data_IF_507975955579
#
_entry.id   IF_507975955579
#
_cell.length_a   1.000
_cell.length_b   1.000
_cell.length_c   1.000
_cell.angle_alpha   90.00
_cell.angle_beta   90.00
_cell.angle_gamma   90.00
#
_symmetry.space_group_name_H-M   'P 1'
#
loop_
_entity.id
_entity.type
_entity.pdbx_description
1 polymer ?
#
# COMPACT_ATOMS: atom_id res chain seq x y z
N UNK A 1 60.17 -4.05 35.17
CA UNK A 1 60.27 -3.42 33.84
C UNK A 1 59.08 -3.49 33.62
N UNK A 2 58.34 -2.59 32.90
CA UNK A 2 57.62 -1.80 31.51
C UNK A 2 55.95 -2.30 31.67
N UNK A 3 55.23 -1.22 32.04
CA UNK A 3 53.79 -1.27 31.48
C UNK A 3 53.75 -1.14 29.99
N UNK A 4 52.23 -2.10 29.85
CA UNK A 4 51.17 -1.76 28.74
C UNK A 4 49.97 -2.05 28.98
N UNK A 5 49.05 -0.35 29.18
CA UNK A 5 48.10 -0.31 29.26
C UNK A 5 48.01 -0.47 27.77
N UNK A 6 46.76 -0.92 26.73
CA UNK A 6 45.77 -0.78 25.65
C UNK A 6 44.44 -0.33 26.62
N UNK A 7 43.83 0.65 26.27
CA UNK A 7 42.39 0.61 26.55
C UNK A 7 42.03 1.00 25.16
N UNK A 8 40.23 1.53 24.66
CA UNK A 8 39.87 0.39 23.80
C UNK A 8 39.23 0.60 22.50
N UNK A 9 38.07 0.33 22.00
CA UNK A 9 37.55 0.69 21.23
C UNK A 9 37.68 0.23 19.22
N UNK A 10 36.56 -0.65 19.11
CA UNK A 10 36.80 -0.22 17.58
C UNK A 10 35.06 -1.41 16.64
N UNK A 11 34.01 -0.16 16.56
CA UNK A 11 33.24 -0.63 15.49
C UNK A 11 32.45 -1.95 15.54
N UNK A 12 31.41 -1.86 14.92
CA UNK A 12 30.59 -0.69 14.55
C UNK A 12 29.31 -1.82 14.07
N UNK A 13 27.94 -1.31 13.93
CA UNK A 13 27.11 -1.92 12.99
C UNK A 13 26.25 -3.68 13.43
N UNK A 14 25.59 -4.04 14.44
CA UNK A 14 25.06 -4.97 14.38
C UNK A 14 23.72 -4.68 14.88
N UNK A 15 23.12 -3.95 13.06
CA UNK A 15 21.87 -3.78 12.57
C UNK A 15 21.26 -5.21 12.52
N UNK A 16 20.68 -5.94 13.12
CA UNK A 16 20.06 -6.83 12.19
C UNK A 16 18.90 -6.33 12.87
N UNK A 17 18.07 -6.34 11.75
CA UNK A 17 17.20 -6.92 10.85
C UNK A 17 16.22 -7.70 11.78
N UNK A 18 14.75 -7.27 11.13
CA UNK A 18 13.46 -8.00 11.49
C UNK A 18 12.96 -8.14 12.84
N UNK A 19 12.15 -7.18 13.33
CA UNK A 19 10.36 -7.61 13.67
C UNK A 19 9.67 -6.70 14.48
N UNK A 20 9.00 -5.86 13.18
CA UNK A 20 7.82 -5.26 13.90
C UNK A 20 7.01 -5.43 12.56
N UNK A 21 6.97 -6.23 11.57
CA UNK A 21 6.08 -6.59 10.89
C UNK A 21 4.80 -6.24 11.70
N UNK A 22 4.43 -4.87 11.94
CA UNK A 22 2.82 -4.96 12.40
C UNK A 22 1.99 -4.79 11.42
N UNK A 23 1.78 -6.17 10.97
CA UNK A 23 0.53 -6.91 9.93
C UNK A 23 -0.50 -5.86 10.99
N UNK A 24 -0.77 -4.42 11.03
CA UNK A 24 -2.00 -3.62 11.05
C UNK A 24 -3.06 -4.00 9.92
N UNK A 25 -3.25 -5.44 10.18
CA UNK A 25 -4.50 -5.63 9.95
C UNK A 25 -5.39 -4.36 10.15
N UNK A 26 -5.69 -3.51 9.95
CA UNK A 26 -6.03 -2.31 10.16
C UNK A 26 -6.97 -1.50 9.50
N UNK A 27 -8.12 -1.87 9.35
CA UNK A 27 -9.44 -1.18 9.38
C UNK A 27 -9.34 0.50 9.06
N UNK A 28 -9.36 1.24 8.48
CA UNK A 28 -9.24 2.57 8.53
C UNK A 28 -9.89 3.07 9.65
N UNK A 29 -8.74 3.91 10.47
CA UNK A 29 -9.63 4.57 11.66
C UNK A 29 -9.07 4.99 12.95
N UNK A 30 -9.25 6.20 13.73
CA UNK A 30 -8.19 6.17 14.92
C UNK A 30 -8.15 5.21 15.88
N UNK A 31 -6.74 4.88 15.99
CA UNK A 31 -6.62 3.82 16.88
C UNK A 31 -5.73 3.21 17.19
N UNK A 32 -4.57 2.75 18.60
CA UNK A 32 -3.76 2.16 18.33
C UNK A 32 -3.73 0.68 17.43
N UNK A 33 -2.77 0.18 16.17
CA UNK A 33 -3.04 -1.15 15.40
C UNK A 33 -4.14 -0.38 14.02
N UNK A 34 -4.67 0.38 13.91
CA UNK A 34 -5.62 1.49 12.89
C UNK A 34 -4.58 1.96 11.84
N UNK A 35 -5.01 1.93 10.56
CA UNK A 35 -4.11 3.10 9.53
C UNK A 35 -4.68 4.27 9.59
N UNK A 36 -3.97 5.34 10.37
CA UNK A 36 -4.66 6.30 10.47
C UNK A 36 -5.30 7.22 9.29
N UNK A 37 -6.10 8.15 9.35
CA UNK A 37 -6.48 8.79 8.01
C UNK A 37 -5.97 9.36 6.71
N UNK A 38 -5.44 10.12 7.51
CA UNK A 38 -3.73 10.91 6.83
C UNK A 38 -2.57 9.98 6.36
N UNK A 39 -2.36 8.77 6.96
CA UNK A 39 -1.94 8.09 6.71
C UNK A 39 -2.36 6.72 5.25
N UNK A 40 -3.46 6.74 5.87
CA UNK A 40 -4.08 6.20 4.70
C UNK A 40 -4.28 6.74 3.25
N UNK A 41 -4.76 7.92 3.25
CA UNK A 41 -4.62 8.80 2.22
C UNK A 41 -3.14 8.78 1.52
N UNK A 42 -2.68 8.86 2.56
CA UNK A 42 -0.82 9.17 1.70
C UNK A 42 -0.16 8.02 1.12
N UNK A 43 -0.85 7.15 1.88
CA UNK A 43 -0.28 5.92 1.22
C UNK A 43 -1.25 5.21 0.17
N UNK A 44 -2.54 5.30 -0.04
CA UNK A 44 -2.92 5.38 -1.14
C UNK A 44 -2.59 5.83 -2.29
N UNK A 45 -2.74 7.55 -2.25
CA UNK A 45 -1.93 8.33 -3.18
C UNK A 45 -0.62 7.65 -3.92
N UNK A 46 0.37 7.59 -2.71
CA UNK A 46 1.61 6.86 -3.78
C UNK A 46 1.53 5.49 -4.59
N UNK A 47 0.51 4.96 -3.67
CA UNK A 47 0.06 3.37 -5.01
C UNK A 47 -0.70 3.63 -5.95
N UNK A 48 -1.24 4.58 -5.86
CA UNK A 48 -2.02 4.55 -6.96
C UNK A 48 -1.19 5.42 -8.21
N UNK A 49 -0.21 6.35 -7.55
CA UNK A 49 0.23 6.63 -9.04
C UNK A 49 1.91 6.02 -9.60
N UNK A 50 2.00 5.44 -8.23
CA UNK A 50 3.42 4.53 -8.51
C UNK A 50 3.26 3.09 -9.11
N UNK A 51 2.17 2.28 -9.08
CA UNK A 51 1.87 1.03 -9.75
C UNK A 51 0.37 1.53 -10.66
N UNK A 52 -1.01 2.29 -10.52
CA UNK A 52 -1.91 2.18 -11.71
C UNK A 52 -1.55 3.42 -12.33
N UNK A 53 -1.29 4.98 -11.81
CA UNK A 53 -1.15 5.72 -12.88
C UNK A 53 0.34 6.30 -13.03
N UNK A 54 0.65 5.43 -14.58
CA UNK A 54 2.14 5.99 -14.86
C UNK A 54 2.41 5.74 -16.24
N UNK A 55 3.75 6.02 -17.02
CA UNK A 55 3.64 5.92 -18.57
C UNK A 55 3.60 4.29 -18.88
N UNK A 56 3.83 3.13 -18.05
CA UNK A 56 3.92 1.96 -18.03
C UNK A 56 2.92 1.24 -17.26
N UNK A 57 2.08 2.06 -17.01
CA UNK A 57 0.95 1.23 -15.78
C UNK A 57 -0.33 1.22 -16.34
N UNK A 58 -1.49 0.63 -16.08
CA UNK A 58 -2.92 0.20 -16.67
C UNK A 58 -3.43 1.42 -16.60
N UNK A 59 -3.39 2.70 -16.18
CA UNK A 59 -3.48 4.08 -16.54
C UNK A 59 -2.73 4.63 -16.82
N UNK A 60 -3.13 5.74 -17.99
CA UNK A 60 -1.91 6.81 -18.27
C UNK A 60 -2.56 8.13 -17.37
N UNK A 61 -0.73 8.93 -17.18
CA UNK A 61 -1.40 9.59 -16.95
C UNK A 61 -1.88 11.10 -17.36
N UNK A 62 -3.39 11.42 -16.43
CA UNK A 62 -4.13 11.75 -17.50
C UNK A 62 -5.52 11.11 -17.39
N UNK A 63 -5.90 9.97 -17.83
CA UNK A 63 -6.62 9.30 -17.45
C UNK A 63 -7.54 9.07 -16.36
N UNK A 64 -7.21 8.97 -14.98
CA UNK A 64 -7.46 8.95 -13.96
C UNK A 64 -8.41 10.29 -13.89
N UNK A 65 -9.52 10.24 -13.94
CA UNK A 65 -11.02 11.16 -13.81
C UNK A 65 -12.00 10.84 -12.92
N UNK A 66 -13.18 11.31 -12.22
CA UNK A 66 -13.91 10.90 -11.44
C UNK A 66 -14.85 9.69 -12.15
N UNK A 67 -15.17 9.74 -13.31
CA UNK A 67 -15.64 8.14 -13.73
C UNK A 67 -14.65 7.34 -13.75
N UNK A 68 -13.69 7.10 -14.90
CA UNK A 68 -12.29 6.42 -14.14
C UNK A 68 -12.39 5.49 -12.36
N UNK A 69 -12.10 6.72 -11.87
CA UNK A 69 -11.94 6.41 -10.14
C UNK A 69 -13.36 5.67 -9.75
N UNK A 70 -14.29 6.49 -10.04
CA UNK A 70 -15.55 5.27 -9.73
C UNK A 70 -15.69 4.37 -10.30
N UNK A 71 -15.63 3.63 -11.47
CA UNK A 71 -15.45 1.88 -11.96
C UNK A 71 -14.32 1.60 -11.24
N UNK A 72 -13.05 2.25 -11.05
CA UNK A 72 -11.94 1.25 -10.34
C UNK A 72 -12.72 0.84 -9.11
N UNK A 73 -12.92 2.06 -7.79
CA UNK A 73 -13.63 1.84 -6.60
C UNK A 73 -14.80 0.46 -6.78
N UNK A 74 -15.79 0.30 -7.70
CA UNK A 74 -16.72 -0.59 -7.64
C UNK A 74 -15.92 -2.00 -7.79
N UNK A 75 -14.87 -1.80 -8.47
CA UNK A 75 -13.85 -2.99 -8.55
C UNK A 75 -13.29 -3.54 -7.77
N UNK A 76 -12.15 -2.80 -7.10
CA UNK A 76 -11.98 -2.84 -5.75
C UNK A 76 -13.30 -3.52 -4.78
N UNK A 77 -13.76 -2.84 -4.16
CA UNK A 77 -14.92 -3.12 -3.59
C UNK A 77 -15.54 -5.04 -4.13
N UNK A 78 -15.63 -5.17 -5.57
CA UNK A 78 -16.27 -6.26 -5.78
C UNK A 78 -15.09 -7.56 -5.54
N UNK A 79 -14.20 -7.31 -5.75
CA UNK A 79 -12.76 -8.28 -5.56
C UNK A 79 -12.64 -8.17 -4.06
N UNK A 80 -12.56 -7.40 -3.15
CA UNK A 80 -12.93 -7.28 -1.70
C UNK A 80 -13.63 -8.23 -1.57
N UNK A 81 -14.72 -8.17 -1.83
CA UNK A 81 -16.07 -9.48 -1.34
C UNK A 81 -15.55 -10.63 -2.39
N UNK A 82 -14.78 -10.61 -2.31
CA UNK A 82 -14.66 -12.08 -3.29
C UNK A 82 -15.60 -12.43 -4.82
N UNK A 83 -16.07 -11.79 -5.22
CA UNK A 83 -16.24 -11.17 -6.60
C UNK A 83 -14.94 -11.24 -7.89
N UNK A 84 -15.54 -11.76 -9.09
CA UNK A 84 -14.73 -11.24 -10.19
C UNK A 84 -15.15 -10.21 -10.65
N UNK A 85 -14.83 -9.33 -11.03
CA UNK A 85 -14.98 -8.02 -11.26
C UNK A 85 -15.68 -8.15 -13.06
N UNK A 86 -14.92 -8.77 -13.77
CA UNK A 86 -15.05 -8.91 -15.12
C UNK A 86 -14.98 -7.71 -15.97
N UNK A 87 -13.63 -6.92 -15.48
CA UNK A 87 -13.68 -5.19 -16.31
C UNK A 87 -12.74 -5.05 -16.62
N UNK A 88 -12.74 -4.13 -17.03
CA UNK A 88 -11.56 -3.11 -17.70
C UNK A 88 -10.46 -3.20 -16.85
N UNK A 89 -10.83 -3.04 -15.43
CA UNK A 89 -10.04 -2.80 -13.81
C UNK A 89 -9.36 -3.67 -13.46
N UNK A 90 -9.45 -5.10 -13.88
CA UNK A 90 -8.64 -6.60 -13.34
C UNK A 90 -7.54 -6.00 -13.59
N UNK A 91 -7.00 -5.49 -14.47
CA UNK A 91 -5.73 -5.08 -14.49
C UNK A 91 -4.89 -4.69 -13.26
N UNK A 92 -5.35 -3.73 -13.15
CA UNK A 92 -5.38 -2.58 -12.36
C UNK A 92 -5.41 -3.28 -11.11
N UNK A 93 -6.31 -3.55 -10.48
CA UNK A 93 -6.68 -4.96 -9.20
C UNK A 93 -5.42 -5.52 -9.19
N UNK A 94 -5.33 -6.66 -10.40
CA UNK A 94 -3.89 -6.87 -10.19
C UNK A 94 -2.45 -6.77 -9.89
N UNK A 95 -2.35 -5.41 -10.86
CA UNK A 95 -1.02 -4.71 -10.30
C UNK A 95 -0.99 -4.41 -9.31
N UNK A 96 -1.82 -3.67 -8.12
CA UNK A 96 -2.25 -3.62 -6.77
C UNK A 96 -1.89 -4.64 -5.86
N UNK A 97 -2.23 -5.69 -6.22
CA UNK A 97 -1.53 -7.33 -5.36
C UNK A 97 -0.46 -7.67 -5.95
N UNK A 98 -0.09 -7.20 -6.79
CA UNK A 98 1.13 -8.40 -7.31
C UNK A 98 0.85 -9.52 -8.12
N UNK A 99 1.28 -10.22 -8.51
CA UNK A 99 1.53 -11.56 -9.12
C UNK A 99 0.98 -12.74 -8.20
N UNK A 100 0.47 -12.25 -7.22
CA UNK A 100 0.37 -13.15 -5.88
C UNK A 100 -1.44 -13.41 -5.46
N UNK A 101 -1.60 -14.15 -4.87
CA UNK A 101 -3.13 -14.54 -4.32
C UNK A 101 -4.07 -12.96 -3.91
N UNK A 102 -4.79 -12.91 -4.44
CA UNK A 102 -5.34 -11.72 -3.86
C UNK A 102 -6.29 -11.53 -2.66
N UNK A 103 -6.11 -12.87 -2.07
CA UNK A 103 -6.55 -13.24 -0.87
C UNK A 103 -5.55 -12.35 0.43
N UNK A 104 -4.98 -12.41 -0.08
CA UNK A 104 -3.38 -11.71 1.26
C UNK A 104 -4.10 -10.72 1.46
N UNK A 105 -3.65 -10.58 3.19
CA UNK A 105 -3.66 -9.26 3.62
C UNK A 105 -3.24 -7.69 3.49
N UNK A 106 -2.06 -8.11 2.85
CA UNK A 106 -1.43 -7.05 2.39
C UNK A 106 -2.10 -6.27 0.80
N UNK A 107 -2.52 -7.69 0.00
CA UNK A 107 -3.61 -6.88 -0.87
C UNK A 107 -4.98 -6.39 -0.76
N UNK A 108 -5.40 -7.12 0.40
CA UNK A 108 -6.50 -6.18 1.23
C UNK A 108 -5.94 -4.57 1.75
N UNK A 109 -5.26 -4.80 2.60
CA UNK A 109 -4.96 -3.43 3.07
C UNK A 109 -4.42 -2.48 1.64
N UNK A 110 -3.85 -2.71 0.63
CA UNK A 110 -3.08 -1.76 -0.69
C UNK A 110 -4.67 -1.76 -1.06
N UNK A 111 -6.05 -2.24 -1.48
CA UNK A 111 -7.05 -2.35 -1.68
C UNK A 111 -8.05 -1.16 -1.21
N UNK A 112 -7.92 -1.32 -0.20
CA UNK A 112 -8.17 -0.53 1.58
C UNK A 112 -8.23 0.93 1.19
N UNK A 113 -6.21 1.29 1.26
CA UNK A 113 -5.92 2.60 0.90
C UNK A 113 -6.36 3.33 -0.07
N UNK A 114 -6.18 2.42 -1.55
CA UNK A 114 -6.41 3.15 -2.63
C UNK A 114 -7.94 3.74 -2.75
N UNK A 115 -8.94 2.93 -2.39
CA UNK A 115 -10.04 3.18 -2.18
C UNK A 115 -10.16 4.09 -1.37
N UNK A 116 -9.72 4.01 0.10
CA UNK A 116 -10.00 5.39 1.06
C UNK A 116 -9.47 6.63 -0.32
N UNK A 117 -8.31 7.06 -0.66
CA UNK A 117 -7.53 7.79 -1.50
C UNK A 117 -8.79 8.82 -2.60
N UNK A 118 -8.80 7.45 -3.23
CA UNK A 118 -9.90 7.57 -4.28
C UNK A 118 -11.20 8.55 -4.29
N UNK A 119 -11.76 7.30 -3.59
CA UNK A 119 -13.43 8.36 -2.41
C UNK A 119 -12.89 9.17 -1.98
N UNK A 120 -12.02 9.67 -1.45
CA UNK A 120 -11.83 11.11 -0.64
C UNK A 120 -11.19 12.14 -2.16
N UNK A 121 -10.79 11.98 -2.58
CA UNK A 121 -9.90 12.79 -4.20
C UNK A 121 -11.27 12.95 -4.54
N UNK A 122 -12.00 12.02 -4.98
CA UNK A 122 -12.95 12.23 -5.87
C UNK A 122 -14.65 12.83 -5.60
N UNK A 123 -14.73 12.61 -3.99
CA UNK A 123 -15.82 12.59 -3.29
C UNK A 123 -16.95 11.54 -3.75
N UNK A 124 -16.75 10.18 -3.89
CA UNK A 124 -17.48 9.34 -4.63
C UNK A 124 -17.97 8.88 -2.95
#
# INVERSE_FOLDING_TARGET
MKRFLFAPIVFAAGVGLFQLWVSASGSIGPGSGKVSPRAAYSKGKALTFDLLVCDSCPIKKGELNRDRARSLTASLVAVYNGKKTGSPDDESVAALCGKGDVQGEECKTRMEVVHYFLSRRFKL
#
